data_IF_269927612743
#
_entry.id   IF_269927612743
#
_cell.length_a   1.000
_cell.length_b   1.000
_cell.length_c   1.000
_cell.angle_alpha   90.00
_cell.angle_beta   90.00
_cell.angle_gamma   90.00
#
_symmetry.space_group_name_H-M   'P 1'
#
loop_
_entity.id
_entity.type
_entity.pdbx_description
1 polymer ?
#
# COMPACT_ATOMS: atom_id res chain seq x y z
N UNK A 1 18.17 -22.10 -7.98
CA UNK A 1 18.89 -21.18 -6.74
C UNK A 1 17.48 -20.62 -5.73
N UNK A 2 17.50 -20.62 -4.73
CA UNK A 2 16.50 -20.34 -3.53
C UNK A 2 16.58 -18.85 -3.85
N UNK A 3 15.67 -18.04 -3.63
CA UNK A 3 15.56 -16.78 -3.54
C UNK A 3 15.52 -16.26 -2.17
N UNK A 4 16.30 -15.33 -1.98
CA UNK A 4 16.23 -14.58 -0.49
C UNK A 4 15.51 -13.97 0.13
N UNK A 5 15.07 -13.49 1.03
CA UNK A 5 13.90 -13.03 1.63
C UNK A 5 13.90 -11.70 1.06
N UNK A 6 14.58 -11.19 1.20
CA UNK A 6 14.24 -9.89 0.58
C UNK A 6 13.78 -9.72 -1.27
N UNK A 7 14.38 -10.83 -2.00
CA UNK A 7 13.72 -11.43 -3.20
C UNK A 7 12.80 -11.65 -3.19
N UNK A 8 12.02 -12.17 -2.26
CA UNK A 8 11.36 -12.51 -2.03
C UNK A 8 9.46 -11.66 -2.10
N UNK A 9 10.21 -10.84 -0.67
CA UNK A 9 9.49 -9.79 -0.44
C UNK A 9 9.00 -9.02 -1.96
N UNK A 10 10.00 -8.36 -2.79
CA UNK A 10 10.17 -8.01 -3.78
C UNK A 10 8.99 -8.25 -5.26
N UNK A 11 9.18 -9.59 -4.45
CA UNK A 11 7.97 -10.30 -5.85
C UNK A 11 6.52 -10.58 -5.67
N UNK A 12 6.54 -10.60 -4.10
CA UNK A 12 5.38 -10.21 -3.67
C UNK A 12 4.38 -9.43 -3.72
N UNK A 13 5.25 -8.21 -3.12
CA UNK A 13 4.73 -7.01 -3.62
C UNK A 13 4.49 -6.71 -5.36
N UNK A 14 5.07 -7.41 -6.07
CA UNK A 14 4.91 -6.80 -7.73
C UNK A 14 3.36 -7.60 -7.95
N UNK A 15 3.32 -8.59 -7.18
CA UNK A 15 2.42 -10.28 -7.27
C UNK A 15 1.30 -9.63 -6.88
N UNK A 16 1.38 -8.98 -5.72
CA UNK A 16 0.04 -8.44 -5.51
C UNK A 16 -0.08 -6.76 -5.88
N UNK A 17 0.61 -6.19 -6.74
CA UNK A 17 0.19 -4.93 -7.32
C UNK A 17 -0.60 -5.60 -9.16
N UNK A 18 -0.10 -6.85 -9.64
CA UNK A 18 -0.46 -7.14 -10.82
C UNK A 18 -1.47 -8.19 -10.58
N UNK A 19 -2.27 -9.00 -9.06
CA UNK A 19 -3.13 -9.38 -8.71
C UNK A 19 -4.16 -8.29 -9.03
N UNK A 20 -4.18 -7.14 -8.89
CA UNK A 20 -5.36 -5.98 -8.77
C UNK A 20 -5.20 -5.10 -10.42
N UNK A 21 -4.49 -5.17 -10.60
CA UNK A 21 -4.19 -4.20 -12.18
C UNK A 21 -5.03 -4.69 -13.49
N UNK A 22 -5.63 -4.26 -14.28
CA UNK A 22 -5.57 -4.24 -15.48
C UNK A 22 -6.40 -5.70 -15.41
N UNK A 23 -7.70 -5.50 -14.43
CA UNK A 23 -9.24 -6.60 -14.19
C UNK A 23 -9.85 -5.25 -15.49
N UNK A 24 -9.53 -4.20 -15.46
CA UNK A 24 -10.51 -2.47 -15.94
C UNK A 24 -9.46 -1.62 -16.58
N UNK A 25 -9.51 -1.07 -17.63
CA UNK A 25 -8.62 -0.28 -18.33
C UNK A 25 -7.34 -0.47 -18.74
N UNK A 26 -6.64 0.01 -18.28
CA UNK A 26 -5.14 0.12 -18.54
C UNK A 26 -4.68 -1.41 -17.72
N UNK A 27 -3.69 -2.02 -18.39
CA UNK A 27 -2.97 -3.25 -17.81
C UNK A 27 -1.80 -3.09 -16.62
N UNK A 28 -1.46 -1.50 -16.71
CA UNK A 28 -0.02 -1.90 -15.86
C UNK A 28 -0.43 -1.04 -14.70
N UNK A 29 -1.73 -0.30 -14.65
CA UNK A 29 -2.47 0.64 -13.44
C UNK A 29 -3.06 -0.08 -12.50
N UNK A 30 -4.06 0.63 -11.41
CA UNK A 30 -4.87 0.45 -10.81
C UNK A 30 -5.34 1.52 -10.97
N UNK A 31 -7.12 0.79 -11.96
CA UNK A 31 -7.88 2.14 -11.64
C UNK A 31 -8.62 2.44 -10.04
N UNK A 32 -9.26 3.25 -9.84
CA UNK A 32 -9.90 3.50 -8.82
C UNK A 32 -10.61 2.21 -8.09
N UNK A 33 -11.73 1.77 -9.00
CA UNK A 33 -11.75 0.22 -8.55
C UNK A 33 -11.43 -0.94 -8.43
N UNK A 34 -9.73 -0.81 -8.91
CA UNK A 34 -9.30 -1.88 -8.67
C UNK A 34 -8.30 -1.54 -7.38
N UNK A 35 -7.74 -0.69 -6.97
CA UNK A 35 -7.65 0.53 -5.90
C UNK A 35 -8.24 -0.10 -4.58
N UNK A 36 -9.59 0.10 -4.79
CA UNK A 36 -10.36 -0.27 -3.75
C UNK A 36 -10.80 -1.63 -3.28
N UNK A 37 -10.75 -2.38 -4.50
CA UNK A 37 -10.40 -3.83 -4.14
C UNK A 37 -8.96 -4.29 -3.40
N UNK A 38 -7.84 -3.64 -3.94
CA UNK A 38 -6.46 -3.78 -3.07
C UNK A 38 -6.72 -3.63 -1.84
N UNK A 39 -7.07 -2.24 -1.41
CA UNK A 39 -7.38 -1.73 0.14
C UNK A 39 -8.60 -2.71 0.63
N UNK A 40 -9.22 -2.69 0.11
CA UNK A 40 -10.44 -3.59 1.18
C UNK A 40 -10.00 -5.04 1.40
N UNK A 41 -9.05 -5.78 0.88
CA UNK A 41 -8.40 -7.65 0.81
C UNK A 41 -7.11 -7.28 1.44
N UNK A 42 -6.35 -6.44 1.06
CA UNK A 42 -4.40 -6.44 1.54
C UNK A 42 -4.61 -5.21 3.07
N UNK A 43 -5.20 -4.13 2.76
CA UNK A 43 -4.99 -3.65 3.68
C UNK A 43 -6.24 -3.71 4.56
N UNK A 44 -6.98 -4.25 4.84
CA UNK A 44 -8.30 -4.67 5.77
C UNK A 44 -7.79 -4.33 7.09
N UNK A 45 -6.95 -4.57 8.12
CA UNK A 45 -6.13 -4.85 8.75
C UNK A 45 -5.64 -3.08 9.43
N UNK A 46 -4.87 -2.08 8.64
CA UNK A 46 -4.88 -0.88 8.51
C UNK A 46 -5.81 0.01 8.77
N UNK A 47 -6.57 -0.45 7.59
CA UNK A 47 -7.72 0.63 7.54
C UNK A 47 -9.38 0.32 7.95
N UNK A 48 -9.08 -0.44 9.66
CA UNK A 48 -9.88 -1.05 10.31
C UNK A 48 -10.59 0.33 11.02
N UNK A 49 -11.57 0.98 10.97
CA UNK A 49 -12.01 1.82 11.23
C UNK A 49 -12.53 2.84 10.44
N UNK A 50 -11.86 3.10 9.30
CA UNK A 50 -12.13 4.46 8.11
C UNK A 50 -12.99 3.61 6.50
N UNK A 51 -13.72 2.95 6.89
CA UNK A 51 -14.70 2.43 6.13
C UNK A 51 -15.56 3.52 5.41
N UNK A 52 -14.61 4.57 5.61
CA UNK A 52 -15.79 5.68 4.55
C UNK A 52 -15.40 5.72 2.96
N UNK A 53 -16.81 5.05 2.47
CA UNK A 53 -16.14 5.61 0.72
C UNK A 53 -15.62 6.95 0.34
N UNK A 54 -15.42 7.76 1.32
CA UNK A 54 -14.33 8.66 0.65
C UNK A 54 -12.55 8.73 1.01
N UNK A 55 -12.40 7.44 1.30
CA UNK A 55 -11.36 6.99 1.98
C UNK A 55 -10.38 6.65 0.81
N UNK A 56 -10.71 5.65 0.15
CA UNK A 56 -10.11 5.47 -1.47
C UNK A 56 -10.13 6.32 -2.32
N UNK A 57 -10.90 7.46 -2.60
CA UNK A 57 -11.18 8.60 -3.29
C UNK A 57 -10.32 9.61 -2.92
N UNK A 58 -9.69 10.04 -1.29
CA UNK A 58 -8.33 10.30 -1.10
C UNK A 58 -6.84 9.76 -0.88
N UNK A 59 -7.24 8.52 -1.07
CA UNK A 59 -6.01 7.98 -0.95
C UNK A 59 -5.95 7.89 -2.50
N UNK A 60 -6.39 8.03 -3.48
CA UNK A 60 -6.33 7.81 -4.85
C UNK A 60 -5.41 9.31 -5.41
N UNK A 61 -6.20 10.48 -4.91
CA UNK A 61 -5.88 11.62 -4.93
C UNK A 61 -4.60 12.32 -4.75
N UNK A 62 -4.11 11.19 -3.32
CA UNK A 62 -2.72 11.99 -2.15
C UNK A 62 -1.79 11.19 -2.98
N UNK A 63 -1.82 10.07 -3.90
CA UNK A 63 -0.99 9.03 -4.42
C UNK A 63 -0.69 9.13 -6.15
N UNK A 64 -1.83 9.58 -6.55
CA UNK A 64 -1.50 10.05 -8.11
C UNK A 64 -0.70 10.98 -8.41
N UNK A 65 0.80 10.85 -8.75
CA UNK A 65 1.06 11.85 -8.75
C UNK A 65 1.32 13.14 -10.57
N UNK A 66 0.89 12.04 -11.06
CA UNK A 66 0.68 12.80 -12.50
C UNK A 66 -0.60 13.20 -12.65
N UNK A 67 -1.94 12.57 -12.10
CA UNK A 67 -3.01 13.38 -12.21
C UNK A 67 -3.48 12.25 -13.23
N UNK A 68 -3.27 11.46 -13.66
CA UNK A 68 -4.20 10.64 -14.73
C UNK A 68 -5.46 10.00 -14.61
N UNK A 69 -5.71 10.01 -12.83
CA UNK A 69 -6.52 9.14 -12.40
C UNK A 69 -6.28 7.37 -11.74
N UNK A 70 -5.30 6.84 -11.92
CA UNK A 70 -4.83 5.86 -12.12
C UNK A 70 -3.48 5.40 -11.00
N UNK A 71 -3.10 4.57 -10.54
CA UNK A 71 -2.00 4.48 -9.68
C UNK A 71 -1.08 3.53 -10.62
N UNK A 72 0.09 4.14 -11.15
CA UNK A 72 0.96 3.10 -11.79
C UNK A 72 2.02 1.97 -10.71
N UNK A 73 3.18 1.32 -11.01
CA UNK A 73 3.47 0.54 -10.16
C UNK A 73 4.57 1.46 -9.24
N UNK A 74 4.92 2.63 -9.68
CA UNK A 74 5.90 3.32 -8.84
C UNK A 74 5.13 4.04 -7.61
N UNK A 75 3.95 4.70 -7.95
CA UNK A 75 2.88 5.70 -6.69
C UNK A 75 2.43 4.34 -5.81
N UNK A 76 2.09 3.31 -6.58
CA UNK A 76 1.65 1.91 -5.56
C UNK A 76 3.07 1.46 -4.13
N UNK A 77 4.11 1.60 -5.18
CA UNK A 77 5.59 1.27 -4.35
C UNK A 77 5.66 2.87 -3.24
N UNK A 78 5.13 3.51 -3.80
CA UNK A 78 5.64 5.01 -3.08
C UNK A 78 4.77 4.69 -1.62
N UNK A 79 3.33 4.60 -2.04
CA UNK A 79 2.59 4.29 -0.68
C UNK A 79 3.01 3.17 0.05
N UNK A 80 3.30 2.03 -0.20
CA UNK A 80 3.64 0.99 0.57
C UNK A 80 4.92 1.31 1.42
N UNK A 81 5.94 1.95 0.64
CA UNK A 81 6.76 2.76 1.51
C UNK A 81 6.75 3.42 2.62
N UNK A 82 5.65 4.14 2.29
CA UNK A 82 5.24 5.38 3.06
C UNK A 82 4.64 4.95 4.28
N UNK A 83 3.84 3.72 4.25
CA UNK A 83 3.37 3.06 4.81
C UNK A 83 4.49 2.60 6.39
N UNK A 84 4.93 1.23 5.72
CA UNK A 84 6.06 0.72 5.94
C UNK A 84 7.10 1.82 6.86
N UNK A 85 7.92 3.04 6.67
CA UNK A 85 8.02 4.39 7.47
C UNK A 85 7.86 4.22 8.78
N UNK A 86 5.99 4.73 8.30
CA UNK A 86 5.32 5.35 9.12
C UNK A 86 4.92 4.27 10.49
N UNK A 87 5.01 2.88 9.93
CA UNK A 87 4.57 1.45 10.53
C UNK A 87 6.42 1.65 11.87
N UNK A 88 7.25 1.58 11.17
CA UNK A 88 8.70 1.36 11.64
C UNK A 88 9.04 2.61 12.85
N UNK A 89 8.28 3.78 12.32
CA UNK A 89 8.69 5.09 13.47
C UNK A 89 7.58 5.13 14.74
N UNK A 90 6.35 3.94 14.56
CA UNK A 90 5.52 4.11 15.60
C UNK A 90 5.88 2.89 16.71
N UNK A 91 6.77 2.14 15.74
CA UNK A 91 6.98 0.64 16.20
C UNK A 91 8.48 0.98 17.26
N UNK A 92 9.61 2.32 16.40
CA UNK A 92 10.57 2.92 17.07
C UNK A 92 10.33 3.10 18.82
N UNK A 93 8.78 4.59 18.30
CA UNK A 93 8.57 4.94 19.35
C UNK A 93 7.88 4.42 20.23
N UNK A 94 7.12 3.18 20.12
CA UNK A 94 6.71 2.25 21.18
C UNK A 94 8.05 1.50 21.82
N UNK A 95 8.95 1.12 21.31
CA UNK A 95 9.93 0.78 22.22
C UNK A 95 10.85 2.00 22.98
N UNK A 96 11.06 3.10 22.68
CA UNK A 96 11.61 4.12 23.22
C UNK A 96 10.76 4.11 24.76
N UNK A 97 9.64 4.13 24.66
CA UNK A 97 8.48 4.16 25.64
C UNK A 97 8.82 3.18 26.62
N UNK A 98 8.68 2.07 25.95
CA UNK A 98 8.64 0.97 27.14
C UNK A 98 10.25 0.82 27.90
N UNK A 99 11.20 1.39 27.22
CA UNK A 99 12.52 0.96 27.89
C UNK A 99 12.77 2.45 29.10
N UNK A 100 11.91 3.20 29.09
CA UNK A 100 11.78 4.32 29.82
C UNK A 100 11.04 4.54 30.91
N UNK A 101 10.04 3.09 30.77
CA UNK A 101 8.88 3.08 31.89
C UNK A 101 9.86 2.12 33.02
N UNK A 102 11.32 1.67 33.05
CA UNK A 102 11.41 0.49 33.41
C UNK A 102 12.97 1.23 34.33
#
# INVERSE_FOLDING_TARGET
MSVSNLEQVMQDLISVFHQYAGKEGNKYTLSKHELKDLVSHELAGFLKGKKDPTTVDKLLKDLDADGDGELDFSEFAAMVASFTIACNVYFEDYLKTQAAAK
#
